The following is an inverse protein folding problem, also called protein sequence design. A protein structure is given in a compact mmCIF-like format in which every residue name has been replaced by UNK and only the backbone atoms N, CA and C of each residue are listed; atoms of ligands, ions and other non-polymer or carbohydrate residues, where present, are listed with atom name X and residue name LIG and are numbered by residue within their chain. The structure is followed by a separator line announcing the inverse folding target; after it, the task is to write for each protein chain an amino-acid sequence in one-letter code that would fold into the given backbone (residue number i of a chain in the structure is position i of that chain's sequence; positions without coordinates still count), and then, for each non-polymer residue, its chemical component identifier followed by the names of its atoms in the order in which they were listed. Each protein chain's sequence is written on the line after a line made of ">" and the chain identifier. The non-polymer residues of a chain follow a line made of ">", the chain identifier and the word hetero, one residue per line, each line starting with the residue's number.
data_IF_221691829980
#
_entry.id   IF_221691829980
#
_cell.length_a   1.000
_cell.length_b   1.000
_cell.length_c   1.000
_cell.angle_alpha   90.00
_cell.angle_beta   90.00
_cell.angle_gamma   90.00
#
_symmetry.space_group_name_H-M   'P 1'
#
loop_
_entity.id
_entity.type
_entity.pdbx_description
1 polymer ?
#
# COMPACT_ATOMS: atom_id res chain seq x y z
N UNK A 1 0.87 7.90 16.33
CA UNK A 1 1.02 8.57 15.46
C UNK A 1 1.06 7.54 13.84
N UNK A 2 1.28 8.31 12.78
CA UNK A 2 1.06 7.78 11.40
C UNK A 2 2.52 7.17 11.05
N UNK A 3 2.41 5.99 10.21
CA UNK A 3 3.72 5.65 9.62
C UNK A 3 3.70 5.58 8.45
N UNK A 4 4.85 5.88 7.73
CA UNK A 4 4.94 5.68 6.23
C UNK A 4 5.19 4.45 6.19
N UNK A 5 4.52 4.00 5.17
CA UNK A 5 4.55 2.06 4.62
C UNK A 5 5.07 2.13 3.11
N UNK A 6 5.12 3.17 2.41
CA UNK A 6 5.57 3.40 1.17
C UNK A 6 6.03 4.99 0.65
N UNK A 7 7.09 5.23 0.00
CA UNK A 7 7.88 6.62 -0.52
C UNK A 7 8.43 6.03 -1.83
N UNK A 8 8.24 6.95 -3.03
CA UNK A 8 8.95 7.11 -4.22
C UNK A 8 8.67 8.16 -4.89
N UNK A 9 9.40 8.00 -6.08
CA UNK A 9 8.80 8.71 -7.02
C UNK A 9 7.16 8.72 -7.61
N UNK A 10 6.29 9.95 -7.36
CA UNK A 10 4.41 9.97 -7.76
C UNK A 10 4.69 9.17 -8.70
N UNK A 11 5.12 8.76 -10.20
CA UNK A 11 4.93 8.03 -10.96
C UNK A 11 5.11 6.57 -10.75
N UNK A 12 5.95 6.54 -10.28
CA UNK A 12 6.45 5.13 -9.38
C UNK A 12 5.22 4.42 -8.38
N UNK A 13 5.20 5.66 -7.57
CA UNK A 13 4.09 4.93 -6.21
C UNK A 13 2.89 4.61 -7.15
N UNK A 14 2.47 5.65 -8.02
CA UNK A 14 0.51 5.24 -9.24
C UNK A 14 0.91 4.04 -10.22
N UNK A 15 2.35 3.96 -10.61
CA UNK A 15 2.47 3.08 -11.54
C UNK A 15 2.70 1.26 -11.16
N UNK A 16 3.81 1.51 -10.01
CA UNK A 16 4.13 0.58 -9.01
C UNK A 16 4.26 0.71 -7.89
N UNK A 17 3.02 0.96 -7.15
CA UNK A 17 2.94 0.62 -5.80
C UNK A 17 2.93 -1.12 -4.88
N UNK A 18 3.79 -1.18 -4.50
CA UNK A 18 3.71 -1.86 -3.83
C UNK A 18 2.99 -2.35 -2.78
N UNK A 19 3.28 -1.52 -1.54
CA UNK A 19 2.72 -1.71 -0.42
C UNK A 19 0.99 -2.16 -0.72
N UNK A 20 0.30 -3.38 -0.37
CA UNK A 20 -1.24 -3.32 -0.69
C UNK A 20 -1.91 -2.25 0.20
N UNK A 21 -1.72 -1.12 1.52
CA UNK A 21 -2.17 0.02 1.39
C UNK A 21 -2.16 1.21 0.21
N UNK A 22 -0.97 1.29 -0.03
CA UNK A 22 -1.06 2.33 -1.29
C UNK A 22 -1.42 1.92 -2.84
N UNK A 23 -1.68 1.10 -2.75
CA UNK A 23 -2.79 0.06 -4.29
C UNK A 23 -4.22 0.02 -3.63
N UNK A 24 -4.49 0.01 -2.65
CA UNK A 24 -5.97 0.37 -2.37
C UNK A 24 -5.92 1.89 -2.37
N UNK A 25 -5.51 2.40 -1.58
CA UNK A 25 -5.54 4.00 -1.78
C UNK A 25 -5.81 4.49 -3.31
N UNK A 26 -4.96 3.99 -4.08
CA UNK A 26 -4.98 4.64 -5.66
C UNK A 26 -6.20 3.78 -6.64
N UNK A 27 -6.27 2.76 -6.30
CA UNK A 27 -7.57 1.75 -6.77
C UNK A 27 -9.08 2.60 -6.24
N UNK A 28 -9.19 3.06 -4.92
CA UNK A 28 -10.10 4.00 -4.16
C UNK A 28 -10.67 5.21 -5.12
N UNK A 29 -9.68 5.57 -5.80
CA UNK A 29 -9.65 7.06 -6.53
C UNK A 29 -10.88 6.68 -7.74
N UNK A 30 -11.73 7.55 -7.62
CA UNK A 30 -12.77 7.48 -8.58
C UNK A 30 -12.34 7.46 -10.41
N UNK A 31 -12.09 6.70 -11.12
CA UNK A 31 -12.14 7.08 -12.75
C UNK A 31 -13.42 8.08 -13.05
N UNK A 32 -13.25 9.54 -13.50
CA UNK A 32 -13.65 10.41 -14.03
C UNK A 32 -14.17 9.83 -15.68
N UNK A 33 -14.94 9.03 -15.77
CA UNK A 33 -14.99 8.50 -17.61
C UNK A 33 -16.74 9.38 -17.67
N UNK A 34 -16.45 10.50 -17.81
CA UNK A 34 -18.20 10.76 -18.26
C UNK A 34 -19.17 9.86 -18.81
N UNK A 35 -18.53 8.70 -19.48
CA UNK A 35 -19.97 7.60 -19.92
C UNK A 35 -19.46 6.30 -19.52
N UNK A 36 -19.20 6.12 -18.26
CA UNK A 36 -19.29 4.86 -17.41
C UNK A 36 -19.86 5.29 -16.48
N UNK A 37 -21.68 4.65 -16.82
CA UNK A 37 -22.52 4.83 -15.32
C UNK A 37 -22.16 3.85 -14.33
N UNK A 38 -22.00 4.45 -13.28
CA UNK A 38 -21.18 4.02 -11.93
C UNK A 38 -22.24 2.53 -11.57
N UNK A 39 -21.38 1.42 -11.65
CA UNK A 39 -22.10 -0.03 -11.19
C UNK A 39 -21.76 0.14 -9.64
N UNK A 40 -22.35 0.69 -8.84
CA UNK A 40 -22.37 0.51 -7.57
C UNK A 40 -22.10 -0.94 -7.26
N UNK A 41 -21.24 -1.43 -7.32
CA UNK A 41 -20.34 -2.42 -6.51
C UNK A 41 -19.93 -1.77 -4.97
N UNK A 42 -21.01 -1.55 -4.09
CA UNK A 42 -20.46 -0.47 -2.86
C UNK A 42 -20.63 -1.74 -1.73
N UNK A 43 -19.67 -2.57 -1.66
CA UNK A 43 -19.57 -3.50 -1.50
C UNK A 43 -18.10 -3.68 -0.17
N UNK A 44 -17.31 -2.20 -0.62
CA UNK A 44 -15.90 -2.03 0.71
C UNK A 44 -16.69 -1.21 1.53
N UNK A 45 -17.56 -2.19 2.43
CA UNK A 45 -17.55 -1.43 3.86
C UNK A 45 -15.99 -1.06 4.71
N UNK A 46 -15.99 0.46 4.38
CA UNK A 46 -14.71 1.08 4.94
C UNK A 46 -15.30 0.83 6.41
N UNK A 47 -14.59 -0.31 7.23
CA UNK A 47 -14.97 -0.22 8.21
C UNK A 47 -14.66 0.62 9.62
N UNK A 48 -15.89 1.34 10.22
CA UNK A 48 -15.62 2.42 11.57
C UNK A 48 -14.29 1.94 11.81
N UNK A 49 -13.16 3.01 12.12
CA UNK A 49 -12.25 3.46 12.74
C UNK A 49 -12.56 2.95 14.50
N UNK A 50 -12.07 2.16 14.65
CA UNK A 50 -12.15 1.88 16.70
C UNK A 50 -11.51 3.00 17.26
N UNK A 51 -11.87 3.73 18.13
CA UNK A 51 -11.12 5.53 18.71
C UNK A 51 -10.54 4.33 19.19
N UNK A 52 -9.05 4.96 19.04
CA UNK A 52 -7.57 4.94 19.52
C UNK A 52 -7.91 5.19 20.88
N UNK A 53 -7.29 4.47 21.81
CA UNK A 53 -7.01 4.37 22.98
C UNK A 53 -5.43 4.34 23.01
N UNK A 54 -4.79 5.74 22.15
CA UNK A 54 -3.66 6.03 21.76
C UNK A 54 -2.76 5.39 22.63
N UNK A 55 -2.42 5.13 23.64
CA UNK A 55 -1.14 4.97 24.59
C UNK A 55 -0.77 3.61 24.60
N UNK A 56 -1.83 1.82 24.64
CA UNK A 56 -1.28 1.00 24.43
C UNK A 56 -1.41 -0.42 23.11
N UNK A 57 -1.89 0.49 22.20
CA UNK A 57 -1.83 -0.69 21.16
C UNK A 57 -0.85 -0.20 20.12
N UNK A 58 -0.11 0.90 20.34
CA UNK A 58 0.14 1.24 19.21
C UNK A 58 1.95 0.30 19.21
N UNK A 59 2.15 -0.73 20.34
CA UNK A 59 3.53 -0.66 20.61
C UNK A 59 4.05 -2.16 19.52
N UNK A 60 3.34 -2.81 18.58
CA UNK A 60 2.70 -4.19 18.12
C UNK A 60 2.56 -4.20 16.52
N UNK A 61 3.68 -4.61 15.44
CA UNK A 61 3.26 -4.90 14.31
C UNK A 61 2.88 -3.57 13.47
N UNK A 62 2.53 -3.65 12.35
CA UNK A 62 2.10 -3.08 11.00
C UNK A 62 0.69 -2.41 11.33
N UNK A 63 0.47 -1.01 10.86
CA UNK A 63 -0.54 -0.70 11.21
C UNK A 63 -2.05 -0.67 10.36
N UNK A 64 -1.69 -1.31 9.08
CA UNK A 64 -2.35 -2.18 7.94
C UNK A 64 -2.94 -3.44 8.13
N UNK A 65 -2.40 -4.08 9.61
CA UNK A 65 -2.31 -5.79 9.46
C UNK A 65 -3.59 -6.40 9.39
N UNK A 66 -4.90 -5.79 9.98
CA UNK A 66 -6.48 -5.83 10.00
C UNK A 66 -7.10 -6.12 8.77
N UNK A 67 -6.44 -5.51 8.07
CA UNK A 67 -6.99 -5.05 6.51
C UNK A 67 -5.64 -5.31 5.34
N UNK A 68 -4.83 -6.21 5.53
CA UNK A 68 -4.38 -6.32 4.65
C UNK A 68 -4.39 -7.77 4.19
N UNK A 69 -4.66 -7.70 2.86
CA UNK A 69 -5.10 -9.08 2.58
C UNK A 69 -3.62 -10.27 1.69
N UNK A 70 -2.80 -9.71 2.43
CA UNK A 70 -1.17 -10.60 2.72
C UNK A 70 -0.61 -10.94 3.86
N UNK A 71 -1.47 -10.53 4.99
CA UNK A 71 -1.34 -10.00 6.72
C UNK A 71 -0.61 -11.76 6.75
N UNK A 72 0.83 -11.67 7.56
CA UNK A 72 1.47 -12.93 8.16
C UNK A 72 1.44 -12.68 9.66
N UNK A 73 2.07 -13.42 10.35
CA UNK A 73 1.82 -13.26 11.88
C UNK A 73 2.48 -12.46 12.53
N UNK A 74 3.85 -12.48 11.75
CA UNK A 74 4.90 -11.41 11.91
C UNK A 74 4.60 -9.78 11.92
N UNK A 75 3.59 -9.41 10.86
CA UNK A 75 2.68 -8.47 10.39
C UNK A 75 2.19 -7.82 11.66
N UNK A 76 1.52 -8.63 12.31
CA UNK A 76 0.71 -8.34 13.97
C UNK A 76 1.34 -8.12 15.27
N UNK A 77 2.42 -8.62 15.34
CA UNK A 77 3.85 -8.33 16.57
C UNK A 77 4.82 -7.26 15.91
N UNK A 78 5.10 -7.12 15.32
CA UNK A 78 6.58 -6.55 14.13
C UNK A 78 6.03 -5.76 12.76
N UNK A 79 6.91 -4.27 13.52
CA UNK A 79 6.39 -3.55 12.23
C UNK A 79 7.64 -3.30 11.18
N UNK A 80 6.94 -3.83 10.29
CA UNK A 80 8.49 -3.75 8.83
C UNK A 80 8.84 -2.87 8.88
N UNK A 81 10.44 -2.69 8.71
CA UNK A 81 10.81 -1.80 8.76
C UNK A 81 10.89 -0.77 7.31
N UNK A 82 10.57 0.65 7.01
CA UNK A 82 11.04 1.31 5.62
C UNK A 82 12.19 1.10 5.03
N UNK A 83 12.12 -0.09 3.73
CA UNK A 83 13.37 -0.75 3.28
C UNK A 83 13.64 -0.12 1.93
N UNK A 84 14.62 0.36 1.12
CA UNK A 84 14.57 0.33 -0.35
C UNK A 84 14.53 -1.12 -0.79
N UNK A 85 13.56 -0.84 -2.51
CA UNK A 85 13.35 -2.55 -3.25
C UNK A 85 13.70 -1.63 -4.32
N UNK A 86 14.29 -2.32 -5.00
CA UNK A 86 14.42 -2.71 -6.51
C UNK A 86 13.66 -2.08 -7.38
N UNK A 87 13.67 -1.48 -8.00
CA UNK A 87 12.17 -1.29 -9.04
C UNK A 87 12.34 -2.14 -9.65
N UNK A 88 11.39 -2.91 -9.82
CA UNK A 88 11.00 -4.33 -10.65
C UNK A 88 11.02 -3.94 -12.02
N UNK A 89 11.90 -3.57 -12.70
CA UNK A 89 12.25 -3.87 -14.38
C UNK A 89 10.82 -4.06 -14.73
N UNK A 90 10.25 -3.76 -15.45
CA UNK A 90 8.98 -3.87 -16.72
C UNK A 90 9.34 -2.71 -17.37
N UNK A 91 10.32 -2.61 -18.12
CA UNK A 91 10.61 -2.09 -19.78
C UNK A 91 10.63 -0.78 -20.14
N UNK A 92 11.91 -0.31 -20.12
CA UNK A 92 12.11 0.51 -20.79
C UNK A 92 11.46 2.18 -21.22
N UNK A 93 12.16 3.61 -21.31
CA UNK A 93 13.07 4.39 -21.72
C UNK A 93 13.12 5.61 -21.10
N UNK A 94 14.45 6.12 -19.89
CA UNK A 94 15.55 6.92 -20.77
C UNK A 94 16.02 7.77 -19.36
N UNK A 95 17.03 6.92 -19.44
CA UNK A 95 18.23 7.45 -18.86
C UNK A 95 18.55 8.64 -18.10
N UNK A 96 17.87 8.73 -16.62
CA UNK A 96 18.20 9.42 -15.37
C UNK A 96 18.72 9.17 -14.44
N UNK A 97 20.15 9.16 -14.22
CA UNK A 97 21.01 8.52 -13.06
C UNK A 97 20.24 8.90 -11.70
N UNK A 98 19.39 9.43 -11.26
CA UNK A 98 18.73 9.64 -10.27
C UNK A 98 18.01 8.82 -9.73
N UNK A 99 18.30 7.71 -8.93
CA UNK A 99 18.07 6.60 -7.80
C UNK A 99 17.06 6.69 -7.62
N UNK A 100 16.21 6.10 -7.99
CA UNK A 100 14.65 6.48 -7.20
C UNK A 100 14.44 5.47 -6.42
N UNK A 101 14.45 6.05 -5.02
CA UNK A 101 15.10 5.35 -3.80
C UNK A 101 13.24 5.15 -3.45
N UNK A 102 12.59 4.14 -3.92
CA UNK A 102 11.41 3.47 -3.50
C UNK A 102 12.02 2.59 -2.28
N UNK A 103 11.03 2.68 -1.00
CA UNK A 103 10.95 2.91 -0.18
C UNK A 103 10.02 1.91 0.21
N UNK A 104 9.80 1.15 1.27
CA UNK A 104 8.20 0.28 1.09
C UNK A 104 8.73 -0.33 3.10
N UNK A 105 7.24 -0.27 3.92
CA UNK A 105 8.06 -0.95 5.19
C UNK A 105 6.52 -2.31 4.47
N UNK A 106 6.62 -3.07 4.62
CA UNK A 106 6.17 -4.34 4.05
C UNK A 106 7.16 -5.74 4.18
N UNK A 107 6.89 -6.68 5.07
CA UNK A 107 7.47 -7.97 4.43
C UNK A 107 7.32 -9.01 3.07
N UNK A 108 6.30 -8.51 2.52
CA UNK A 108 6.04 -8.91 1.01
C UNK A 108 5.75 -8.25 -0.23
N UNK A 109 6.82 -7.05 -0.42
CA UNK A 109 6.93 -6.12 -1.46
C UNK A 109 6.37 -6.80 -2.69
N UNK A 110 6.10 -6.31 -3.84
CA UNK A 110 5.86 -7.21 -5.12
C UNK A 110 4.72 -8.21 -5.06
N UNK A 111 4.31 -8.69 -3.81
CA UNK A 111 3.21 -9.56 -4.02
C UNK A 111 1.83 -8.94 -4.81
N UNK A 112 1.27 -9.76 -5.54
CA UNK A 112 0.15 -9.55 -6.16
C UNK A 112 -1.11 -10.62 -5.17
N UNK A 113 -2.04 -10.30 -4.96
CA UNK A 113 -2.94 -11.27 -4.05
C UNK A 113 -3.85 -11.37 -5.56
N UNK A 114 -4.26 -12.60 -5.31
CA UNK A 114 -5.38 -13.01 -6.33
C UNK A 114 -6.72 -13.18 -5.91
N UNK A 115 -7.84 -12.23 -6.28
CA UNK A 115 -8.91 -12.21 -6.01
C UNK A 115 -9.55 -13.88 -6.16
N UNK A 116 -9.55 -14.42 -5.63
CA UNK A 116 -10.50 -15.97 -6.07
C UNK A 116 -12.07 -15.62 -6.26
#
# INVERSE_FOLDING_TARGET
>A
AGRIVEQGATQTLFDHAQHPYTRALLAAVPRTDPSRKMSKSANNSVPKMPGSNFETLSAHGCAYASRCPLVEGKCRNISPALQNIKAGSSGGFENNPQEIDHKVACYKPHATFVTS
#
